data_IF_192965393583
#
_entry.id   IF_192965393583
#
_cell.length_a   1.000
_cell.length_b   1.000
_cell.length_c   1.000
_cell.angle_alpha   90.00
_cell.angle_beta   90.00
_cell.angle_gamma   90.00
#
_symmetry.space_group_name_H-M   'P 1'
#
loop_
_entity.id
_entity.type
_entity.pdbx_description
1 polymer ?
#
# COMPACT_ATOMS: atom_id res chain seq x y z
N UNK A 1 13.71 -1.38 -1.99
CA UNK A 1 14.22 -1.13 -2.98
C UNK A 1 14.91 -0.13 -3.73
N UNK A 2 15.93 -0.34 -3.76
CA UNK A 2 17.44 0.77 -4.57
C UNK A 2 16.94 1.07 -5.62
N UNK A 3 17.22 2.16 -5.49
CA UNK A 3 17.13 2.88 -7.18
C UNK A 3 18.37 3.07 -8.30
N UNK A 4 18.58 3.27 -9.40
CA UNK A 4 19.67 2.97 -10.10
C UNK A 4 20.89 3.79 -9.44
N UNK A 5 20.51 5.09 -8.75
CA UNK A 5 21.93 5.79 -8.24
C UNK A 5 22.19 4.92 -7.26
N UNK A 6 21.97 3.74 -6.29
CA UNK A 6 22.36 2.51 -5.21
C UNK A 6 21.65 3.36 -3.82
N UNK A 7 21.09 4.48 -4.24
CA UNK A 7 20.03 4.86 -3.13
C UNK A 7 19.02 4.36 -2.47
N UNK A 8 18.50 4.13 -1.06
CA UNK A 8 17.39 3.87 -0.73
C UNK A 8 16.23 4.60 -1.23
N UNK A 9 15.42 4.44 -1.75
CA UNK A 9 13.74 5.49 -2.10
C UNK A 9 13.00 5.87 -1.10
N UNK A 10 13.21 6.18 0.41
CA UNK A 10 13.09 6.34 1.56
C UNK A 10 11.72 5.77 2.06
N UNK A 11 11.28 4.50 1.63
CA UNK A 11 10.13 3.85 2.18
C UNK A 11 10.67 2.13 1.58
N UNK A 12 9.93 1.27 2.17
CA UNK A 12 9.75 -0.29 1.91
C UNK A 12 8.42 -0.87 2.32
N UNK A 13 8.33 -2.05 1.76
CA UNK A 13 7.16 -2.80 2.15
C UNK A 13 7.87 -4.19 2.60
N UNK A 14 6.58 -4.73 4.03
CA UNK A 14 7.01 -5.47 4.64
C UNK A 14 5.54 -6.52 4.81
N UNK A 15 5.96 -8.07 3.97
CA UNK A 15 4.68 -8.81 4.28
C UNK A 15 4.70 -9.33 5.38
N UNK A 16 3.74 -9.43 6.18
CA UNK A 16 3.11 -10.32 7.54
C UNK A 16 2.68 -11.84 6.91
N UNK A 17 2.72 -12.68 7.63
CA UNK A 17 2.18 -13.84 7.81
C UNK A 17 0.30 -14.16 8.25
N UNK A 18 0.33 -13.22 9.19
CA UNK A 18 -0.76 -12.79 10.31
C UNK A 18 -1.17 -11.24 10.23
N UNK A 19 -1.99 -11.07 10.30
CA UNK A 19 -3.18 -10.07 10.41
C UNK A 19 -2.99 -9.09 11.60
N UNK A 20 -2.80 -10.00 12.46
CA UNK A 20 -2.70 -9.22 14.01
C UNK A 20 -1.31 -8.58 13.98
N UNK A 21 -0.40 -9.46 13.34
CA UNK A 21 1.21 -8.67 13.68
C UNK A 21 1.45 -7.69 12.80
N UNK A 22 0.50 -7.99 11.76
CA UNK A 22 0.41 -6.21 11.15
C UNK A 22 -0.50 -5.24 11.56
N UNK A 23 -1.57 -5.49 12.04
CA UNK A 23 -2.02 -4.35 13.31
C UNK A 23 -1.02 -3.77 14.55
N UNK A 24 -0.08 -4.60 15.16
CA UNK A 24 0.80 -4.91 16.21
C UNK A 24 1.17 -3.38 16.01
N UNK A 25 2.21 -4.07 14.25
CA UNK A 25 3.45 -3.79 14.26
C UNK A 25 3.41 -2.07 13.17
N UNK A 26 1.87 -1.74 12.96
CA UNK A 26 0.96 -0.40 12.33
C UNK A 26 0.67 0.53 13.73
N UNK A 27 0.56 -0.42 15.02
CA UNK A 27 0.59 0.71 15.87
C UNK A 27 1.60 0.82 17.05
N UNK A 28 2.96 0.00 16.88
CA UNK A 28 4.14 0.45 17.47
C UNK A 28 4.96 1.07 17.07
N UNK A 29 4.94 1.01 15.55
CA UNK A 29 6.37 1.39 14.81
C UNK A 29 5.92 2.91 14.02
N UNK A 30 4.53 3.10 14.08
CA UNK A 30 4.49 4.28 13.03
C UNK A 30 4.23 5.56 14.58
N UNK A 31 4.94 6.15 13.70
CA UNK A 31 5.52 7.58 14.78
C UNK A 31 7.03 7.12 15.28
N UNK A 32 7.24 5.67 15.48
CA UNK A 32 8.92 5.63 15.72
C UNK A 32 9.51 5.95 15.43
N UNK A 33 10.61 7.14 16.59
CA UNK A 33 11.88 7.60 16.38
C UNK A 33 12.87 6.57 15.95
N UNK A 34 13.26 6.03 14.90
CA UNK A 34 14.33 5.00 14.69
C UNK A 34 15.92 5.59 14.49
N UNK A 35 15.65 6.98 14.50
CA UNK A 35 17.18 7.69 14.60
C UNK A 35 16.60 8.93 15.09
N UNK A 36 17.46 10.02 15.51
CA UNK A 36 17.47 11.15 16.22
C UNK A 36 17.18 12.11 14.61
N UNK A 37 15.77 12.81 14.70
CA UNK A 37 15.06 13.36 13.24
C UNK A 37 14.43 12.75 12.65
N UNK A 38 14.54 11.23 12.68
CA UNK A 38 14.38 10.17 11.50
C UNK A 38 12.90 9.40 12.39
N UNK A 39 11.50 10.27 12.07
CA UNK A 39 10.51 9.51 12.27
C UNK A 39 10.08 8.55 10.90
N UNK A 40 9.34 7.00 11.68
CA UNK A 40 8.49 6.63 10.97
C UNK A 40 7.33 6.75 10.47
N UNK A 41 6.77 6.70 9.32
CA UNK A 41 5.28 6.14 9.04
C UNK A 41 4.83 5.11 8.43
N UNK A 42 4.14 4.32 9.35
CA UNK A 42 3.90 3.08 9.16
C UNK A 42 2.56 2.52 9.05
N UNK A 43 1.60 2.52 7.88
CA UNK A 43 0.71 2.20 7.28
C UNK A 43 0.46 1.01 6.57
N UNK A 44 -0.89 0.67 6.62
CA UNK A 44 -1.54 -0.80 5.99
C UNK A 44 -1.31 -0.30 4.52
N UNK A 45 -0.41 -1.61 3.64
CA UNK A 45 -0.58 -1.14 2.09
C UNK A 45 -2.15 -1.48 1.83
N UNK A 46 -2.49 0.06 0.87
CA UNK A 46 -3.26 -0.19 0.22
C UNK A 46 -3.57 -0.28 -0.97
N UNK A 47 -4.37 -1.47 -1.51
CA UNK A 47 -4.49 -2.19 -2.58
C UNK A 47 -4.89 -1.12 -3.59
N UNK A 48 -4.66 0.35 -4.31
CA UNK A 48 -5.25 0.54 -5.65
C UNK A 48 -5.73 -0.17 -6.64
N UNK A 49 -6.34 -1.36 -6.65
CA UNK A 49 -7.21 -2.03 -7.60
C UNK A 49 -8.11 -1.49 -8.43
N UNK A 50 -8.23 -0.19 -8.32
CA UNK A 50 -9.26 0.84 -9.07
C UNK A 50 -8.58 0.69 -10.88
N UNK A 51 -9.44 -0.21 -11.36
CA UNK A 51 -9.56 -0.17 -12.48
C UNK A 51 -10.45 1.25 -13.33
N UNK A 52 -9.82 1.85 -14.43
CA UNK A 52 -10.60 2.72 -15.20
C UNK A 52 -10.71 1.84 -16.81
N UNK A 53 -12.42 1.68 -16.66
CA UNK A 53 -13.08 1.05 -18.04
C UNK A 53 -13.61 2.29 -18.88
N UNK A 54 -12.49 3.02 -20.07
CA UNK A 54 -13.16 3.93 -21.37
C UNK A 54 -14.34 2.86 -22.51
N UNK A 55 -14.86 3.73 -22.95
CA UNK A 55 -16.23 3.18 -24.06
C UNK A 55 -17.32 2.03 -23.34
N UNK A 56 -17.84 2.13 -22.52
CA UNK A 56 -19.04 1.05 -22.45
C UNK A 56 -19.70 1.40 -23.00
N UNK A 57 -20.28 0.60 -24.32
CA UNK A 57 -21.43 0.32 -24.41
C UNK A 57 -22.86 0.31 -23.75
N UNK A 58 -23.57 1.71 -23.80
CA UNK A 58 -24.65 2.05 -23.43
C UNK A 58 -25.58 1.05 -23.09
N UNK A 59 -25.71 0.01 -23.95
CA UNK A 59 -26.08 -1.24 -24.18
C UNK A 59 -25.87 -2.42 -23.01
N UNK A 60 -24.93 -2.50 -22.58
CA UNK A 60 -24.27 -3.27 -21.74
C UNK A 60 -24.93 -3.45 -20.36
N UNK A 61 -25.78 -4.10 -19.17
CA UNK A 61 -26.23 -4.11 -17.84
C UNK A 61 -24.70 -3.98 -17.10
N UNK A 62 -24.88 -3.38 -15.76
CA UNK A 62 -24.04 -3.06 -14.75
C UNK A 62 -24.10 -4.43 -14.64
N UNK A 63 -24.94 -5.46 -14.32
CA UNK A 63 -24.36 -6.82 -14.40
C UNK A 63 -23.86 -7.77 -15.04
N UNK A 64 -23.75 -7.62 -16.23
CA UNK A 64 -22.93 -8.27 -17.27
C UNK A 64 -21.32 -7.66 -17.04
N UNK A 65 -21.21 -6.44 -16.79
CA UNK A 65 -19.85 -5.74 -16.59
C UNK A 65 -18.99 -5.87 -14.85
N UNK A 66 -20.17 -6.35 -13.77
CA UNK A 66 -19.60 -6.98 -12.36
C UNK A 66 -19.85 -8.23 -12.38
N UNK A 67 -18.84 -8.75 -12.44
CA UNK A 67 -18.47 -10.22 -12.43
C UNK A 67 -18.38 -10.53 -11.28
#
# INVERSE_FOLDING_TARGET
>A
MVDFSGLNRGHDFCMYTNRDDTKRAVNELNCYEIRKGKILSVCFSIDNCHLFIGVIPKLKAKDELML
#
